data_IF_525935042991
#
_entry.id   IF_525935042991
#
_cell.length_a   1.000
_cell.length_b   1.000
_cell.length_c   1.000
_cell.angle_alpha   90.00
_cell.angle_beta   90.00
_cell.angle_gamma   90.00
#
_symmetry.space_group_name_H-M   'P 1'
#
loop_
_entity.id
_entity.type
_entity.pdbx_description
1 polymer ?
#
# COMPACT_ATOMS: atom_id res chain seq x y z
N UNK A 1 26.39 -11.52 -0.71
CA UNK A 1 25.05 -12.46 -1.62
C UNK A 1 24.86 -10.96 -2.01
N UNK A 2 24.68 -10.51 -3.24
CA UNK A 2 24.51 -9.59 -4.32
C UNK A 2 22.74 -10.00 -5.15
N UNK A 3 22.24 -9.19 -5.30
CA UNK A 3 21.03 -9.17 -5.57
C UNK A 3 21.01 -8.92 -6.88
N UNK A 4 20.33 -9.57 -8.06
CA UNK A 4 20.74 -8.97 -9.77
C UNK A 4 19.31 -7.92 -9.49
N UNK A 5 19.12 -6.98 -10.37
CA UNK A 5 17.93 -6.02 -10.54
C UNK A 5 17.07 -7.08 -11.12
N UNK A 6 17.50 -7.33 -12.45
CA UNK A 6 16.05 -8.15 -13.35
C UNK A 6 15.83 -8.99 -12.49
N UNK A 7 15.95 -9.65 -11.33
CA UNK A 7 15.35 -11.38 -10.81
C UNK A 7 15.51 -10.53 -9.30
N UNK A 8 15.08 -9.06 -9.04
CA UNK A 8 14.51 -8.88 -7.67
C UNK A 8 13.31 -7.84 -8.02
N UNK A 9 12.24 -7.56 -7.35
CA UNK A 9 11.46 -6.54 -7.32
C UNK A 9 11.48 -5.96 -5.70
N UNK A 10 10.92 -4.91 -5.29
CA UNK A 10 10.73 -4.01 -4.31
C UNK A 10 9.09 -3.91 -4.57
N UNK A 11 8.25 -5.16 -3.35
CA UNK A 11 6.84 -4.47 -3.48
C UNK A 11 6.08 -3.65 -2.15
N UNK A 12 5.81 -2.60 -2.29
CA UNK A 12 4.91 -2.07 -1.45
C UNK A 12 3.70 -1.36 -1.19
N UNK A 13 3.52 -2.77 0.29
CA UNK A 13 2.30 -2.95 0.33
C UNK A 13 1.67 -1.99 1.25
N UNK A 14 0.44 -1.20 0.75
CA UNK A 14 -0.72 -0.33 1.33
C UNK A 14 -0.08 0.57 1.81
N UNK A 15 0.79 1.29 1.33
CA UNK A 15 1.17 2.80 1.40
C UNK A 15 0.14 4.08 0.69
N UNK A 16 -1.04 3.50 1.33
CA UNK A 16 -2.17 4.26 1.00
C UNK A 16 -2.33 5.70 1.92
N UNK A 17 -3.24 6.89 1.52
CA UNK A 17 -3.98 7.88 2.09
C UNK A 17 -4.17 7.12 3.97
N UNK A 18 -5.02 6.10 3.78
CA UNK A 18 -5.86 6.11 4.94
C UNK A 18 -5.14 5.48 6.06
N UNK A 19 -3.85 4.86 5.92
CA UNK A 19 -2.79 4.71 6.58
C UNK A 19 -1.78 5.97 6.97
N UNK A 20 -1.44 6.23 5.98
CA UNK A 20 0.13 7.02 5.53
C UNK A 20 -0.20 8.62 5.75
N UNK A 21 -1.17 8.87 5.65
CA UNK A 21 -1.49 10.95 6.07
C UNK A 21 -2.33 10.90 6.99
N UNK A 22 -1.79 12.52 7.98
CA UNK A 22 -2.98 13.10 9.00
C UNK A 22 -4.29 13.37 8.31
N UNK A 23 -5.39 13.17 9.33
CA UNK A 23 -6.23 13.06 8.87
C UNK A 23 -7.36 12.24 8.24
N UNK A 24 -6.98 10.93 8.25
CA UNK A 24 -7.03 9.69 8.00
C UNK A 24 -8.07 8.63 8.66
N UNK A 25 -8.60 7.69 8.39
CA UNK A 25 -9.17 7.16 9.88
C UNK A 25 -7.98 6.26 10.83
N UNK A 26 -7.37 5.51 10.01
CA UNK A 26 -6.35 4.47 10.42
C UNK A 26 -4.87 5.32 10.62
N UNK A 27 -4.46 6.48 10.24
CA UNK A 27 -3.20 6.88 10.36
C UNK A 27 -3.26 7.43 12.05
N UNK A 28 -3.88 7.65 13.03
CA UNK A 28 -3.79 7.43 14.21
C UNK A 28 -3.18 6.09 15.42
N UNK A 29 -3.49 5.45 14.33
CA UNK A 29 -3.23 4.18 14.61
C UNK A 29 -1.80 3.60 14.74
N UNK A 30 -1.50 4.49 13.90
CA UNK A 30 -0.24 3.90 13.19
C UNK A 30 1.18 5.04 13.26
N UNK A 31 0.65 6.23 13.11
CA UNK A 31 1.79 7.55 13.46
C UNK A 31 2.85 7.51 14.26
N UNK A 32 2.79 6.77 15.64
CA UNK A 32 4.14 6.92 15.88
C UNK A 32 5.12 5.25 15.59
N UNK A 33 4.39 4.68 14.70
CA UNK A 33 5.34 3.83 13.87
C UNK A 33 6.09 4.55 12.69
N UNK A 34 4.81 5.36 11.98
CA UNK A 34 5.55 5.87 10.61
C UNK A 34 7.03 6.79 10.75
N UNK A 35 6.31 7.65 12.10
CA UNK A 35 7.23 8.74 12.44
C UNK A 35 8.57 8.28 13.25
N UNK A 36 8.49 6.78 14.10
CA UNK A 36 9.14 6.43 14.85
C UNK A 36 10.31 5.93 14.38
N UNK A 37 10.12 5.09 12.75
CA UNK A 37 11.07 4.51 12.02
C UNK A 37 11.06 5.15 10.70
N UNK A 38 10.86 6.29 10.62
CA UNK A 38 10.65 7.27 9.56
C UNK A 38 10.75 6.64 8.15
N UNK A 39 9.39 5.64 8.24
CA UNK A 39 8.68 4.99 7.51
C UNK A 39 8.64 5.13 6.07
N UNK A 40 8.39 6.41 5.75
CA UNK A 40 7.54 7.42 4.50
C UNK A 40 9.08 7.51 3.75
N UNK A 41 10.04 8.75 4.57
CA UNK A 41 11.56 8.89 3.78
C UNK A 41 12.37 7.68 3.69
N UNK A 42 12.18 6.62 4.79
CA UNK A 42 13.31 5.71 4.24
C UNK A 42 13.17 4.91 3.16
N UNK A 43 11.55 4.72 3.18
CA UNK A 43 10.80 3.79 1.62
C UNK A 43 11.39 4.89 0.19
N UNK A 44 10.67 6.40 0.45
CA UNK A 44 11.54 6.81 -0.40
C UNK A 44 12.77 7.15 -1.29
N UNK A 45 13.91 6.73 0.11
CA UNK A 45 15.20 6.55 -0.32
C UNK A 45 15.23 5.50 -0.77
N UNK A 46 14.51 4.36 -0.91
CA UNK A 46 14.77 2.51 -1.10
C UNK A 46 14.58 2.72 -2.48
N UNK A 47 13.22 3.51 -2.79
CA UNK A 47 12.75 2.82 -4.11
C UNK A 47 13.13 3.80 -5.07
N UNK A 48 13.95 5.25 -4.71
CA UNK A 48 14.28 5.92 -5.60
C UNK A 48 15.84 5.45 -5.94
N UNK A 49 16.55 4.73 -5.30
CA UNK A 49 18.26 4.01 -5.17
C UNK A 49 17.89 2.99 -5.93
N UNK A 50 16.62 1.73 -5.77
CA UNK A 50 16.35 1.04 -6.22
C UNK A 50 16.03 1.17 -8.16
N UNK A 51 15.08 2.53 -8.13
CA UNK A 51 14.99 2.48 -9.29
C UNK A 51 16.48 2.68 -10.51
N UNK A 52 17.19 3.82 -9.66
CA UNK A 52 18.66 3.65 -10.28
C UNK A 52 19.49 2.56 -10.89
N UNK A 53 19.10 1.87 -10.07
CA UNK A 53 19.58 0.42 -10.69
C UNK A 53 18.48 -0.34 -11.10
N UNK A 54 17.29 -0.53 -11.63
CA UNK A 54 17.12 -1.02 -12.99
C UNK A 54 15.86 -2.11 -11.95
N UNK A 55 15.39 -1.77 -10.55
CA UNK A 55 14.76 -3.10 -10.05
C UNK A 55 13.71 -2.64 -9.92
N UNK A 56 12.65 -3.24 -10.10
CA UNK A 56 11.69 -3.16 -10.39
C UNK A 56 10.71 -2.96 -8.92
N UNK A 57 9.44 -1.82 -9.42
CA UNK A 57 8.72 -0.97 -7.84
C UNK A 57 7.66 -1.50 -8.27
N UNK A 58 6.68 -2.31 -7.70
CA UNK A 58 5.56 -2.41 -7.66
C UNK A 58 4.85 -1.76 -5.91
N UNK A 59 3.48 -1.13 -6.81
CA UNK A 59 2.60 -0.69 -5.43
C UNK A 59 1.41 -2.01 -5.49
N UNK A 60 1.24 -2.47 -4.31
CA UNK A 60 0.37 -3.34 -4.12
C UNK A 60 -0.85 -2.31 -2.83
N UNK A 61 -1.39 -1.83 -3.20
CA UNK A 61 -2.33 -1.20 -2.51
C UNK A 61 -3.91 -2.11 -2.25
N UNK A 62 -4.42 -1.87 -1.60
CA UNK A 62 -5.88 -3.18 -1.10
C UNK A 62 -7.04 -1.38 -1.30
N UNK A 63 -8.02 -2.04 -2.02
CA UNK A 63 -8.96 -1.38 -2.49
C UNK A 63 -10.52 -2.03 -2.59
N UNK A 64 -11.01 -1.79 -2.29
CA UNK A 64 -12.83 -2.23 -2.08
C UNK A 64 -13.94 -1.35 -3.04
N UNK A 65 -14.87 -1.88 -3.21
CA UNK A 65 -15.92 -1.50 -4.32
C UNK A 65 -16.84 -0.69 -3.23
N UNK A 66 -17.21 0.72 -3.77
CA UNK A 66 -18.09 1.31 -2.95
C UNK A 66 -19.08 0.77 -1.96
N UNK A 67 -19.50 0.11 -2.18
CA UNK A 67 -20.54 -0.67 -1.11
C UNK A 67 -19.97 -1.50 -0.68
N UNK A 68 -18.55 -1.59 -0.39
CA UNK A 68 -18.01 -3.21 0.24
C UNK A 68 -18.31 -4.31 0.04
N UNK A 69 -19.02 -4.80 -0.94
CA UNK A 69 -19.78 -6.36 -1.18
C UNK A 69 -18.76 -7.21 -1.37
N UNK A 70 -17.13 -6.62 -1.87
CA UNK A 70 -16.43 -7.25 -2.40
C UNK A 70 -15.48 -7.43 -1.05
N UNK A 71 -15.65 -7.07 -0.01
CA UNK A 71 -14.92 -7.10 1.14
C UNK A 71 -14.82 -8.69 2.02
N UNK A 72 -15.83 -9.51 1.66
CA UNK A 72 -15.86 -10.56 2.17
C UNK A 72 -15.98 -10.46 3.57
N UNK A 73 -16.07 -11.97 3.95
CA UNK A 73 -16.07 -11.98 5.82
C UNK A 73 -15.54 -10.69 6.85
N UNK A 74 -16.20 -10.08 7.34
CA UNK A 74 -15.86 -9.45 8.46
C UNK A 74 -15.02 -9.88 9.45
N UNK A 75 -13.81 -10.07 9.64
CA UNK A 75 -12.70 -10.45 10.55
C UNK A 75 -11.56 -9.65 10.98
N UNK A 76 -11.47 -9.30 12.21
CA UNK A 76 -9.94 -8.70 12.62
C UNK A 76 -9.74 -7.38 12.29
N UNK A 77 -8.64 -6.69 11.11
CA UNK A 77 -8.91 -5.68 10.58
C UNK A 77 -9.98 -5.39 9.82
N UNK A 78 -10.76 -5.83 9.11
CA UNK A 78 -11.58 -6.26 8.09
C UNK A 78 -12.99 -5.24 8.62
N UNK A 79 -12.93 -6.17 9.93
CA UNK A 79 -14.53 -5.50 11.07
C UNK A 79 -14.56 -3.86 10.77
N UNK A 80 -13.49 -3.45 10.83
CA UNK A 80 -13.11 -1.70 10.87
C UNK A 80 -13.06 -1.41 9.18
N UNK A 81 -13.19 -2.04 8.53
CA UNK A 81 -12.76 -1.17 7.27
C UNK A 81 -13.69 -0.55 6.62
N UNK A 82 -15.47 -1.27 6.59
CA UNK A 82 -16.56 -1.12 6.05
C UNK A 82 -17.09 0.51 7.44
N UNK A 83 -16.97 0.22 8.56
CA UNK A 83 -16.94 0.97 9.89
C UNK A 83 -16.00 2.19 9.38
N UNK A 84 -15.31 2.18 9.15
CA UNK A 84 -14.23 3.34 8.99
C UNK A 84 -14.50 4.05 7.42
N UNK A 85 -14.73 3.71 6.52
CA UNK A 85 -15.15 3.98 5.28
C UNK A 85 -13.60 3.89 4.25
N UNK A 86 -12.72 3.25 5.37
CA UNK A 86 -11.31 3.22 4.29
C UNK A 86 -11.07 2.14 3.26
N UNK A 87 -10.17 2.54 2.41
CA UNK A 87 -10.02 1.96 1.15
C UNK A 87 -11.04 1.68 0.59
N UNK A 88 -11.58 2.38 0.55
CA UNK A 88 -12.62 2.59 -0.62
C UNK A 88 -12.61 3.58 -1.93
N UNK A 89 -12.88 2.67 -3.07
CA UNK A 89 -12.70 3.34 -4.48
C UNK A 89 -12.88 4.15 -4.78
N UNK A 90 -12.41 5.48 -5.45
CA UNK A 90 -12.70 6.37 -5.93
C UNK A 90 -12.34 7.63 -4.96
N UNK A 91 -12.34 6.90 -3.57
CA UNK A 91 -11.86 7.72 -2.40
C UNK A 91 -10.30 8.21 -2.29
N UNK A 92 -10.03 9.35 -1.87
CA UNK A 92 -8.68 9.78 -1.60
C UNK A 92 -7.66 8.97 -0.65
N UNK A 93 -7.90 8.60 0.45
CA UNK A 93 -8.04 7.35 0.94
C UNK A 93 -7.44 5.94 0.65
N UNK A 94 -7.70 5.70 -0.29
CA UNK A 94 -7.88 4.79 -1.06
C UNK A 94 -6.18 5.01 -2.37
N UNK A 95 -6.08 5.97 -2.55
CA UNK A 95 -4.75 6.23 -3.17
C UNK A 95 -4.02 5.99 -2.49
N UNK A 96 -2.51 5.53 -3.28
CA UNK A 96 -1.40 5.68 -2.63
C UNK A 96 -0.98 6.86 -2.37
N UNK A 97 0.37 7.08 -1.54
CA UNK A 97 0.46 8.35 -1.44
C UNK A 97 1.45 9.01 -2.58
N UNK A 98 1.43 10.32 -2.80
CA UNK A 98 1.64 11.19 -3.40
C UNK A 98 3.78 11.04 -4.14
N UNK A 99 4.34 10.66 -2.39
CA UNK A 99 5.88 10.46 -2.33
C UNK A 99 5.92 9.32 -3.07
N UNK A 100 5.21 8.32 -3.36
CA UNK A 100 5.98 7.33 -3.77
C UNK A 100 4.98 6.79 -5.42
N UNK A 101 4.12 7.95 -5.82
CA UNK A 101 3.83 7.34 -6.94
C UNK A 101 4.76 7.46 -8.39
N UNK A 102 6.07 8.37 -8.02
CA UNK A 102 6.34 8.86 -9.27
C UNK A 102 7.53 7.28 -9.10
N UNK A 103 7.59 6.30 -8.49
CA UNK A 103 8.51 5.45 -8.68
C UNK A 103 7.85 3.93 -9.04
N UNK A 104 7.00 4.16 -9.06
CA UNK A 104 5.64 2.72 -9.22
C UNK A 104 5.69 2.39 -10.59
N UNK A 105 6.35 1.36 -10.79
CA UNK A 105 6.31 1.01 -12.22
C UNK A 105 5.33 0.23 -12.64
N UNK A 106 4.51 -0.52 -11.35
CA UNK A 106 3.58 -1.43 -11.97
C UNK A 106 2.40 -1.46 -10.59
N UNK A 107 1.15 -1.18 -10.65
CA UNK A 107 0.32 -1.20 -9.02
C UNK A 107 -0.37 -2.62 -9.70
N UNK A 108 -0.80 -3.59 -8.27
CA UNK A 108 -1.25 -4.92 -8.14
C UNK A 108 -2.23 -4.51 -7.96
N UNK A 109 -3.32 -5.26 -8.82
CA UNK A 109 -4.76 -4.93 -8.88
C UNK A 109 -5.82 -5.88 -8.27
N UNK A 110 -6.87 -6.10 -7.76
CA UNK A 110 -7.38 -7.37 -7.06
C UNK A 110 -7.33 -7.43 -5.33
N UNK A 111 -6.78 -6.97 -5.09
CA UNK A 111 -6.40 -7.10 -3.40
C UNK A 111 -7.50 -6.92 -2.63
N UNK A 112 -8.08 -7.81 -2.07
CA UNK A 112 -9.19 -7.44 -0.52
C UNK A 112 -9.26 -8.36 0.43
N UNK A 113 -7.50 -8.58 0.60
CA UNK A 113 -7.25 -9.42 2.07
C UNK A 113 -5.92 -8.38 2.66
N UNK A 114 -5.68 -8.62 4.01
CA UNK A 114 -4.78 -8.55 4.87
C UNK A 114 -3.29 -8.65 4.34
N UNK A 115 -3.01 -10.38 3.49
CA UNK A 115 -1.86 -11.28 2.89
C UNK A 115 -2.00 -10.25 1.43
N UNK A 116 -0.69 -9.51 1.16
CA UNK A 116 0.10 -8.98 0.20
C UNK A 116 -0.25 -10.24 -1.19
N UNK A 117 -0.44 -11.45 -0.79
CA UNK A 117 -0.48 -12.42 -2.39
C UNK A 117 -1.61 -13.10 -2.55
N UNK A 118 -2.60 -12.70 -1.54
CA UNK A 118 -3.65 -13.67 -1.55
C UNK A 118 -4.82 -12.59 -2.35
N UNK A 119 -5.47 -13.40 -3.14
CA UNK A 119 -6.20 -12.52 -3.97
C UNK A 119 -5.51 -11.76 -5.36
N UNK A 120 -4.40 -11.44 -5.49
CA UNK A 120 -3.94 -10.45 -6.19
C UNK A 120 -3.51 -11.67 -7.71
N UNK A 121 -3.45 -10.61 -8.61
CA UNK A 121 -2.72 -10.82 -10.17
C UNK A 121 -1.86 -10.02 -9.41
N UNK A 122 -0.21 -10.32 -10.07
CA UNK A 122 0.76 -9.74 -9.86
C UNK A 122 0.79 -9.90 -11.61
N UNK A 123 0.56 -9.01 -12.56
CA UNK A 123 0.98 -8.76 -13.93
C UNK A 123 1.98 -8.32 -14.44
#
# INVERSE_FOLDING_TARGET
MGFKASETAVVLIEFQNDFCKPGFPLYPGIEAVLKGYGVIENTVELVKKAKEKGVLIIGCPVVFEEDYKDLGQEFGIKANVKKLGVFRKGTKGAEFIDELKPYIDIYVEGKRGGLGFMLVDVV
#
